data_IF_896379598389
#
_entry.id   IF_896379598389
#
_cell.length_a   1.000
_cell.length_b   1.000
_cell.length_c   1.000
_cell.angle_alpha   90.00
_cell.angle_beta   90.00
_cell.angle_gamma   90.00
#
_symmetry.space_group_name_H-M   'P 1'
#
loop_
_entity.id
_entity.type
_entity.pdbx_description
1 polymer ?
#
# COMPACT_ATOMS: atom_id res chain seq x y z
N UNK A 1 -54.55 31.84 -25.15
CA UNK A 1 -54.62 30.53 -24.44
C UNK A 1 -52.78 30.17 -25.23
N UNK A 2 -51.84 29.68 -24.59
CA UNK A 2 -50.96 28.81 -24.84
C UNK A 2 -51.49 27.34 -24.76
N UNK A 3 -51.24 26.90 -25.48
CA UNK A 3 -51.33 25.00 -25.74
C UNK A 3 -50.04 24.55 -25.29
N UNK A 4 -49.99 24.19 -24.00
CA UNK A 4 -49.03 23.55 -23.50
C UNK A 4 -48.76 22.15 -24.33
N UNK A 5 -47.95 22.13 -24.65
CA UNK A 5 -47.45 20.50 -25.74
C UNK A 5 -47.41 19.89 -24.30
N UNK A 6 -47.75 18.66 -24.24
CA UNK A 6 -47.37 17.40 -23.63
C UNK A 6 -46.53 16.56 -23.89
N UNK A 7 -45.32 15.86 -23.48
CA UNK A 7 -44.60 14.96 -23.48
C UNK A 7 -45.12 13.60 -23.99
N UNK A 8 -44.80 13.16 -25.02
CA UNK A 8 -45.41 12.27 -25.82
C UNK A 8 -44.85 10.72 -24.78
N UNK A 9 -45.90 9.79 -24.71
CA UNK A 9 -44.96 8.21 -24.68
C UNK A 9 -44.08 8.46 -24.65
N UNK A 10 -43.34 8.50 -26.20
CA UNK A 10 -42.08 7.93 -27.03
C UNK A 10 -41.29 8.69 -26.34
N UNK A 11 -41.24 10.25 -25.83
CA UNK A 11 -40.14 10.53 -25.46
C UNK A 11 -39.97 10.17 -23.93
N UNK A 12 -40.64 9.85 -23.54
CA UNK A 12 -40.61 9.18 -21.53
C UNK A 12 -39.98 8.20 -22.14
N UNK A 13 -40.60 7.21 -22.82
CA UNK A 13 -40.05 5.78 -22.77
C UNK A 13 -38.49 5.91 -23.39
N UNK A 14 -37.97 6.79 -24.23
CA UNK A 14 -36.36 6.50 -24.64
C UNK A 14 -35.64 7.65 -23.81
N UNK A 15 -36.18 8.45 -22.45
CA UNK A 15 -35.18 8.81 -21.49
C UNK A 15 -35.51 7.84 -20.42
N UNK A 16 -36.62 6.90 -20.00
CA UNK A 16 -35.98 5.50 -19.31
C UNK A 16 -35.42 4.72 -19.57
N UNK A 17 -35.36 4.41 -20.98
CA UNK A 17 -34.12 3.50 -21.47
C UNK A 17 -32.77 4.04 -21.20
N UNK A 18 -32.37 5.47 -21.61
CA UNK A 18 -31.36 6.06 -20.84
C UNK A 18 -30.41 6.22 -19.72
N UNK A 19 -31.94 6.71 -18.96
CA UNK A 19 -32.06 6.84 -17.76
C UNK A 19 -31.51 4.76 -17.04
N UNK A 20 -32.25 3.56 -17.41
CA UNK A 20 -31.82 2.61 -17.28
C UNK A 20 -30.72 1.94 -17.68
N UNK A 21 -30.11 2.31 -19.08
CA UNK A 21 -28.69 2.05 -19.29
C UNK A 21 -27.29 3.09 -18.52
N UNK A 22 -27.74 4.22 -18.23
CA UNK A 22 -26.39 4.79 -17.34
C UNK A 22 -26.60 4.35 -16.04
N UNK A 23 -27.78 3.82 -15.44
CA UNK A 23 -27.77 3.31 -13.87
C UNK A 23 -27.14 2.40 -14.04
N UNK A 24 -27.34 1.00 -15.03
CA UNK A 24 -26.61 0.30 -15.06
C UNK A 24 -25.01 -0.14 -15.43
N UNK A 25 -24.66 1.32 -16.28
CA UNK A 25 -23.30 1.42 -16.53
C UNK A 25 -22.25 2.10 -15.51
N UNK A 26 -23.20 2.66 -14.52
CA UNK A 26 -22.66 3.71 -13.19
C UNK A 26 -22.23 2.09 -12.22
N UNK A 27 -23.13 1.26 -12.07
CA UNK A 27 -23.11 0.25 -10.79
C UNK A 27 -21.80 -0.60 -11.21
N UNK A 28 -22.00 -0.98 -12.40
CA UNK A 28 -20.86 -1.50 -12.99
C UNK A 28 -19.46 -1.08 -13.23
N UNK A 29 -19.33 0.33 -13.70
CA UNK A 29 -17.99 1.22 -13.53
C UNK A 29 -17.76 1.53 -11.37
N UNK A 30 -18.55 0.84 -10.96
CA UNK A 30 -18.11 1.63 -9.69
C UNK A 30 -17.62 0.00 -9.07
N UNK A 31 -18.28 -0.79 -9.23
CA UNK A 31 -17.57 -2.10 -8.97
C UNK A 31 -15.70 -2.37 -9.46
N UNK A 32 -16.00 -1.97 -10.59
CA UNK A 32 -14.90 -1.99 -11.30
C UNK A 32 -13.49 -1.47 -10.58
N UNK A 33 -13.83 -0.03 -10.30
CA UNK A 33 -13.35 0.91 -9.19
C UNK A 33 -13.06 -0.37 -7.63
N UNK A 34 -13.56 -0.50 -7.42
CA UNK A 34 -13.59 -0.91 -6.33
C UNK A 34 -12.55 -2.38 -6.49
N UNK A 35 -12.64 -3.20 -7.44
CA UNK A 35 -11.97 -4.16 -8.01
C UNK A 35 -10.72 -4.01 -7.92
N UNK A 36 -10.34 -2.85 -8.78
CA UNK A 36 -8.81 -2.71 -9.20
C UNK A 36 -8.25 -2.16 -7.85
N UNK A 37 -8.82 -1.27 -6.90
CA UNK A 37 -8.51 -0.86 -5.40
C UNK A 37 -8.21 -2.07 -5.15
N UNK A 38 -9.05 -3.27 -4.63
CA UNK A 38 -9.01 -4.20 -4.44
C UNK A 38 -7.49 -5.14 -5.04
N UNK A 39 -7.45 -5.33 -6.18
CA UNK A 39 -6.36 -5.90 -6.72
C UNK A 39 -4.84 -4.97 -6.77
N UNK A 40 -5.06 -3.98 -6.08
CA UNK A 40 -3.77 -2.82 -6.01
C UNK A 40 -3.57 -3.41 -4.33
N UNK A 41 -3.95 -3.63 -3.45
CA UNK A 41 -3.91 -4.24 -2.39
C UNK A 41 -3.15 -5.46 -2.47
N UNK A 42 -3.78 -6.47 -3.28
CA UNK A 42 -3.21 -7.30 -3.54
C UNK A 42 -1.72 -7.88 -3.53
N UNK A 43 -1.76 -6.89 -4.54
CA UNK A 43 -0.18 -6.78 -5.18
C UNK A 43 0.91 -6.34 -4.24
N UNK A 44 0.00 -4.77 -3.31
CA UNK A 44 1.32 -4.68 -2.02
C UNK A 44 1.18 -5.68 -1.49
N UNK A 45 0.64 -6.39 -0.99
CA UNK A 45 0.82 -7.67 0.12
C UNK A 45 1.54 -8.80 -0.26
N UNK A 46 1.47 -9.07 -1.18
CA UNK A 46 2.44 -9.82 -2.58
C UNK A 46 3.82 -9.57 -2.57
N UNK A 47 3.92 -7.93 -2.71
CA UNK A 47 5.45 -7.54 -3.37
C UNK A 47 5.95 -7.41 -1.48
N UNK A 48 5.25 -7.19 -0.70
CA UNK A 48 6.21 -6.91 0.87
C UNK A 48 6.62 -8.04 1.49
N UNK A 49 5.14 -9.11 0.62
CA UNK A 49 5.92 -10.83 1.19
C UNK A 49 7.34 -11.14 0.87
N UNK A 50 7.32 -10.85 -0.77
CA UNK A 50 8.27 -10.92 -1.19
C UNK A 50 9.34 -10.38 -0.68
N UNK A 51 9.48 -9.23 -0.47
CA UNK A 51 10.70 -8.44 0.17
C UNK A 51 11.00 -8.73 1.39
N UNK A 52 9.77 -9.37 2.31
CA UNK A 52 10.50 -10.12 3.40
C UNK A 52 11.01 -11.32 3.35
N UNK A 53 10.74 -12.22 2.40
CA UNK A 53 11.38 -13.95 1.95
C UNK A 53 12.73 -13.40 1.31
N UNK A 54 12.62 -12.45 0.58
CA UNK A 54 14.30 -12.27 -0.19
C UNK A 54 15.32 -11.62 0.49
N UNK A 55 15.10 -10.65 1.47
CA UNK A 55 15.49 -10.67 3.02
C UNK A 55 15.91 -11.59 3.64
N UNK A 56 15.28 -12.35 4.31
CA UNK A 56 15.60 -13.80 4.49
C UNK A 56 16.74 -14.71 3.79
N UNK A 57 16.37 -14.86 2.36
CA UNK A 57 17.43 -15.26 2.19
C UNK A 57 18.54 -14.92 1.89
N UNK A 58 18.71 -13.57 1.20
CA UNK A 58 20.02 -12.80 1.30
C UNK A 58 20.44 -12.91 2.63
N UNK A 59 20.20 -12.56 3.08
CA UNK A 59 20.78 -12.19 4.68
C UNK A 59 20.43 -13.19 5.92
N UNK A 60 19.82 -14.52 5.69
CA UNK A 60 19.44 -15.09 6.80
C UNK A 60 19.13 -14.85 8.47
N UNK A 61 18.23 -12.99 8.39
CA UNK A 61 17.69 -12.44 9.19
C UNK A 61 16.37 -11.99 9.02
N UNK A 62 15.13 -11.76 9.73
CA UNK A 62 14.62 -11.36 9.53
C UNK A 62 14.18 -9.66 9.24
N UNK A 63 13.88 -8.85 8.36
CA UNK A 63 13.70 -7.40 8.35
C UNK A 63 13.29 -7.01 10.03
N UNK A 64 13.81 -5.78 10.59
CA UNK A 64 13.70 -5.15 11.72
C UNK A 64 14.65 -6.21 12.99
N UNK A 65 14.50 -7.57 12.81
CA UNK A 65 15.29 -8.05 13.93
C UNK A 65 16.93 -8.52 13.46
N UNK A 66 17.47 -7.62 12.14
CA UNK A 66 18.22 -7.99 11.96
C UNK A 66 19.35 -7.37 12.63
N UNK A 67 20.59 -8.15 13.94
CA UNK A 67 21.38 -7.53 14.55
C UNK A 67 23.03 -6.59 14.21
N UNK A 68 23.00 -7.70 12.32
CA UNK A 68 24.32 -6.95 11.94
C UNK A 68 23.62 -5.65 10.65
N UNK A 69 22.08 -5.26 10.75
CA UNK A 69 22.25 -4.83 9.61
C UNK A 69 23.02 -3.33 9.50
N UNK A 70 23.49 -2.78 10.96
CA UNK A 70 24.46 -1.32 11.02
C UNK A 70 25.41 -1.55 10.16
N UNK A 71 25.96 -3.25 9.92
CA UNK A 71 27.30 -3.26 9.64
C UNK A 71 27.11 -3.99 7.91
N UNK A 72 26.08 -4.17 7.32
CA UNK A 72 25.42 -5.11 6.33
C UNK A 72 24.96 -3.73 4.97
N UNK A 73 24.84 -2.45 5.93
CA UNK A 73 24.27 -0.93 5.07
C UNK A 73 24.88 0.00 5.35
N UNK A 74 25.84 -0.08 4.25
CA UNK A 74 26.85 1.33 4.53
C UNK A 74 25.80 2.63 4.10
N UNK A 75 25.55 3.24 5.48
CA UNK A 75 24.58 4.52 4.98
C UNK A 75 25.48 5.45 4.24
N UNK A 76 24.46 6.38 3.62
CA UNK A 76 24.87 7.61 2.80
C UNK A 76 25.13 8.50 4.09
N UNK A 77 26.41 9.65 3.81
CA UNK A 77 27.04 10.22 4.68
C UNK A 77 26.06 10.60 6.18
N UNK A 78 26.35 10.37 7.43
CA UNK A 78 25.88 10.70 8.06
C UNK A 78 24.99 9.96 9.06
N UNK A 79 23.96 9.51 8.19
CA UNK A 79 22.70 8.41 9.43
C UNK A 79 23.47 7.40 9.85
N UNK A 80 22.77 6.73 10.52
CA UNK A 80 23.37 5.55 11.13
C UNK A 80 22.05 4.25 11.25
N UNK A 81 22.09 3.36 10.15
CA UNK A 81 20.90 2.07 10.11
C UNK A 81 21.17 1.27 11.64
N UNK A 82 19.81 1.62 11.90
CA UNK A 82 19.47 1.03 13.54
C UNK A 82 19.49 -0.72 13.24
N UNK A 83 19.87 -1.28 14.22
CA UNK A 83 19.82 -2.73 14.15
C UNK A 83 18.64 -3.04 15.10
N UNK A 84 18.17 -4.47 14.16
CA UNK A 84 17.34 -5.10 15.58
C UNK A 84 18.18 -6.17 16.35
N UNK A 85 17.35 -6.47 17.50
CA UNK A 85 17.77 -7.13 18.79
C UNK A 85 18.38 -8.67 18.36
N UNK A 86 17.99 -9.38 17.07
CA UNK A 86 18.23 -10.92 16.84
C UNK A 86 17.66 -11.73 17.55
N UNK A 87 16.17 -11.85 18.36
CA UNK A 87 15.59 -12.91 18.96
C UNK A 87 14.63 -13.44 18.19
N UNK A 88 14.89 -13.40 16.91
CA UNK A 88 14.18 -13.92 15.83
C UNK A 88 12.34 -13.41 15.86
N UNK A 89 12.14 -12.92 16.00
CA UNK A 89 10.73 -12.18 16.36
C UNK A 89 10.70 -10.31 15.97
N UNK A 90 9.97 -9.65 15.78
CA UNK A 90 9.72 -8.37 15.43
C UNK A 90 8.70 -7.74 16.40
N UNK A 91 9.70 -7.23 17.36
CA UNK A 91 8.73 -6.12 18.80
C UNK A 91 8.77 -4.94 18.69
N UNK A 92 7.89 -4.81 19.23
CA UNK A 92 7.54 -2.86 19.37
C UNK A 92 6.00 -2.88 18.99
N UNK A 93 4.97 -1.71 18.63
CA UNK A 93 3.84 -1.44 18.38
C UNK A 93 3.82 -1.09 16.77
N UNK A 94 2.83 -1.62 16.18
CA UNK A 94 2.90 -1.12 14.38
C UNK A 94 3.16 -0.04 14.42
N UNK A 95 2.46 1.17 15.47
CA UNK A 95 2.56 2.46 15.19
C UNK A 95 3.55 3.61 16.21
N UNK A 96 4.47 2.62 16.42
CA UNK A 96 5.76 3.36 17.00
C UNK A 96 5.96 4.78 16.62
N UNK A 97 6.67 5.44 17.06
CA UNK A 97 7.45 6.65 17.27
C UNK A 97 9.07 6.59 17.21
N UNK A 98 9.44 5.33 17.84
CA UNK A 98 10.58 5.08 18.97
C UNK A 98 11.22 4.75 17.38
N UNK A 99 12.75 4.88 17.31
CA UNK A 99 13.44 4.04 16.41
C UNK A 99 14.59 2.96 16.13
N UNK A 100 14.25 2.80 17.57
CA UNK A 100 14.71 1.56 18.67
C UNK A 100 14.11 0.46 18.29
N UNK A 101 12.36 0.68 17.85
CA UNK A 101 11.54 -0.41 17.85
C UNK A 101 11.67 -1.22 16.72
N UNK A 102 12.14 -2.78 16.58
CA UNK A 102 11.50 -3.88 15.66
C UNK A 102 11.14 -3.52 14.29
N UNK A 103 9.72 -2.92 14.79
CA UNK A 103 8.51 -2.81 14.34
C UNK A 103 8.64 -1.19 13.35
N UNK A 104 9.54 -0.78 13.39
CA UNK A 104 9.89 0.64 12.79
C UNK A 104 11.31 0.69 11.83
N UNK A 105 12.00 -0.23 12.43
CA UNK A 105 13.17 -0.59 12.13
C UNK A 105 13.24 -1.41 10.45
N UNK A 106 11.54 -2.95 10.76
CA UNK A 106 11.18 -3.44 9.79
C UNK A 106 11.57 -2.13 8.77
N UNK A 107 10.75 -1.21 8.03
CA UNK A 107 11.05 -0.58 6.79
C UNK A 107 12.00 -0.09 6.51
N UNK A 108 12.94 0.29 7.77
CA UNK A 108 14.02 0.70 7.46
C UNK A 108 15.04 -0.63 6.54
N UNK A 109 15.27 -1.58 7.07
CA UNK A 109 16.05 -2.83 6.94
C UNK A 109 15.31 -3.22 5.76
N UNK A 110 14.24 -3.13 4.75
CA UNK A 110 13.68 -3.29 3.65
C UNK A 110 14.00 -2.50 2.76
N UNK A 111 14.00 -0.74 2.95
CA UNK A 111 14.61 -0.03 1.97
C UNK A 111 15.73 -0.01 1.59
N UNK A 112 16.57 -0.21 2.72
CA UNK A 112 18.81 -0.23 2.83
C UNK A 112 19.01 -1.67 1.86
N UNK A 113 17.83 -2.61 2.22
CA UNK A 113 18.27 -3.25 0.82
C UNK A 113 18.09 -3.39 -0.31
N UNK A 114 17.06 -2.47 -0.60
CA UNK A 114 16.62 -2.00 -2.01
C UNK A 114 15.82 -2.97 -2.15
N UNK A 115 14.88 -3.13 -1.36
CA UNK A 115 13.69 -4.30 -1.75
C UNK A 115 12.21 -4.18 -2.08
N UNK A 116 12.27 -2.34 -1.15
CA UNK A 116 10.90 -1.80 -1.16
C UNK A 116 11.78 -0.54 -1.74
N UNK A 117 10.85 0.08 -2.19
CA UNK A 117 11.21 2.09 -2.46
C UNK A 117 11.33 2.70 -1.38
N UNK A 118 12.13 3.84 -1.36
CA UNK A 118 11.65 4.78 -0.32
C UNK A 118 13.33 5.49 0.17
N UNK A 119 13.79 6.09 0.87
CA UNK A 119 14.71 6.66 1.19
C UNK A 119 15.29 5.40 2.28
N UNK A 120 16.86 4.90 2.09
CA UNK A 120 17.69 3.53 2.90
C UNK A 120 17.43 4.25 4.34
N UNK A 121 17.48 5.43 4.61
CA UNK A 121 18.15 5.84 5.78
C UNK A 121 16.43 6.66 6.96
N UNK A 122 15.46 6.09 6.34
CA UNK A 122 14.28 6.85 6.62
C UNK A 122 13.49 5.98 7.70
N UNK A 123 13.18 6.66 9.00
CA UNK A 123 12.21 5.60 9.50
C UNK A 123 10.83 6.10 9.74
N UNK A 124 10.50 6.43 8.32
CA UNK A 124 8.83 6.55 7.67
C UNK A 124 8.45 4.99 7.84
N UNK A 125 6.96 5.50 8.61
CA UNK A 125 6.02 3.48 8.15
C UNK A 125 5.82 4.22 6.88
N UNK A 126 5.55 2.87 6.08
CA UNK A 126 4.68 2.98 4.48
C UNK A 126 3.35 4.18 4.19
N UNK A 127 3.01 4.87 4.22
CA UNK A 127 1.91 5.33 3.55
C UNK A 127 0.72 4.33 3.02
N UNK A 128 -0.18 3.89 3.80
CA UNK A 128 -1.10 3.36 3.66
C UNK A 128 -2.21 3.66 2.12
N UNK A 129 -1.81 3.10 1.08
CA UNK A 129 -2.91 3.28 0.09
C UNK A 129 -4.45 3.55 -0.38
N UNK A 130 -4.83 3.99 0.80
CA UNK A 130 -6.22 4.93 0.98
C UNK A 130 -6.24 6.02 1.45
N UNK A 131 -4.77 6.75 2.03
CA UNK A 131 -4.85 7.99 2.45
C UNK A 131 -4.45 8.55 1.09
#
# INVERSE_FOLDING_TARGET
MKKQAGFTLVEIAIVMVIIGLLLGGVLKGQQIITNAKIKNIENDFTGITGAIYSYQDRYRALPGDDSRADKRFIPEAGVTISKGNGKNGIEGAFDTESDTDESRIFWLHLRAAGLVTGEPSSFDQPINAFN
#
